data_IF_498357408935
#
_entry.id   IF_498357408935
#
_cell.length_a   1.000
_cell.length_b   1.000
_cell.length_c   1.000
_cell.angle_alpha   90.00
_cell.angle_beta   90.00
_cell.angle_gamma   90.00
#
_symmetry.space_group_name_H-M   'P 1'
#
loop_
_entity.id
_entity.type
_entity.pdbx_description
1 polymer ?
#
# COMPACT_ATOMS: atom_id res chain seq x y z
N UNK A 1 27.19 -3.54 11.47
CA UNK A 1 27.18 -3.67 9.51
C UNK A 1 27.35 -4.61 9.74
N UNK A 2 26.17 -5.41 8.79
CA UNK A 2 25.98 -6.99 8.27
C UNK A 2 25.72 -6.49 6.88
N UNK A 3 27.12 -6.92 5.66
CA UNK A 3 26.85 -7.07 4.50
C UNK A 3 26.49 -8.84 3.96
N UNK A 4 25.17 -8.86 3.12
CA UNK A 4 24.90 -10.18 2.48
C UNK A 4 24.50 -10.20 0.96
N UNK A 5 25.62 -10.91 0.37
CA UNK A 5 25.35 -10.37 -1.32
C UNK A 5 25.96 -11.57 -2.10
N UNK A 6 24.50 -12.04 -3.29
CA UNK A 6 25.10 -13.16 -3.83
C UNK A 6 24.35 -14.68 -2.99
N UNK A 7 23.62 -14.19 -1.88
CA UNK A 7 23.28 -15.49 -0.82
C UNK A 7 22.42 -16.43 -1.24
N UNK A 8 22.01 -17.06 -0.77
CA UNK A 8 20.49 -18.54 -0.42
C UNK A 8 20.26 -18.27 0.99
N UNK A 9 18.76 -18.07 1.45
CA UNK A 9 18.58 -18.39 2.51
C UNK A 9 17.17 -19.08 2.55
N UNK A 10 16.83 -20.49 2.35
CA UNK A 10 16.39 -21.32 2.01
C UNK A 10 15.77 -21.86 2.84
N UNK A 11 14.30 -22.33 2.72
CA UNK A 11 13.55 -23.17 4.09
C UNK A 11 13.65 -22.43 5.62
N UNK A 12 14.41 -21.47 6.29
CA UNK A 12 14.97 -21.16 7.31
C UNK A 12 13.18 -20.67 8.25
N UNK A 13 13.38 -21.48 9.35
CA UNK A 13 12.50 -21.47 10.03
C UNK A 13 12.69 -20.89 11.72
N UNK A 14 11.68 -20.38 12.27
CA UNK A 14 11.68 -19.96 13.92
C UNK A 14 11.18 -21.29 14.65
N UNK A 15 12.51 -22.15 15.18
CA UNK A 15 12.56 -23.31 15.90
C UNK A 15 11.83 -23.35 17.26
N UNK A 16 12.14 -21.85 18.07
CA UNK A 16 11.54 -21.65 19.16
C UNK A 16 10.49 -20.76 19.01
N UNK A 17 9.25 -21.47 19.08
CA UNK A 17 7.80 -21.05 18.97
C UNK A 17 7.14 -20.70 20.38
N UNK A 18 7.51 -21.33 21.38
CA UNK A 18 6.76 -21.99 22.35
C UNK A 18 7.14 -21.16 23.79
N UNK A 19 6.90 -20.02 24.87
CA UNK A 19 6.58 -19.27 25.54
C UNK A 19 7.26 -18.29 26.28
N UNK A 20 7.60 -17.71 25.34
CA UNK A 20 8.08 -16.07 25.63
C UNK A 20 7.42 -15.36 24.22
N UNK A 21 7.05 -13.94 24.65
CA UNK A 21 6.67 -12.71 23.94
C UNK A 21 8.47 -12.39 23.24
N UNK A 22 9.08 -13.43 22.50
CA UNK A 22 10.15 -12.86 21.88
C UNK A 22 9.71 -12.46 20.20
N UNK A 23 8.74 -11.24 19.82
CA UNK A 23 8.58 -10.43 18.62
C UNK A 23 9.53 -10.57 18.26
N UNK A 24 10.74 -10.84 17.67
CA UNK A 24 12.00 -10.41 17.68
C UNK A 24 12.90 -11.48 16.85
N UNK A 25 12.46 -11.73 15.69
CA UNK A 25 13.61 -12.86 15.18
C UNK A 25 13.29 -12.89 13.75
N UNK A 26 13.69 -12.35 12.52
CA UNK A 26 13.05 -12.43 11.19
C UNK A 26 13.69 -14.34 10.92
N UNK A 27 13.29 -15.10 10.15
CA UNK A 27 13.56 -16.51 10.22
C UNK A 27 15.04 -16.86 9.66
N UNK A 28 15.60 -15.60 8.48
CA UNK A 28 17.35 -15.50 8.34
C UNK A 28 17.79 -14.80 8.66
N UNK A 29 16.80 -13.04 8.90
CA UNK A 29 17.98 -12.37 9.20
C UNK A 29 17.36 -11.32 10.18
N UNK A 30 17.88 -11.21 11.23
CA UNK A 30 17.62 -9.94 12.29
C UNK A 30 18.03 -9.07 12.72
N UNK A 31 18.73 -7.85 12.22
CA UNK A 31 19.05 -6.31 12.52
C UNK A 31 18.52 -5.74 13.45
N UNK A 32 18.94 -5.85 14.74
CA UNK A 32 18.92 -4.89 15.58
C UNK A 32 19.02 -3.29 16.02
N UNK A 33 18.23 -3.21 16.73
CA UNK A 33 18.38 -1.76 16.59
C UNK A 33 19.35 -0.17 16.46
N UNK A 34 20.85 -1.06 16.71
CA UNK A 34 22.17 -0.34 16.61
C UNK A 34 22.72 -0.98 15.14
N UNK A 35 22.09 -2.09 14.45
CA UNK A 35 22.60 -2.72 13.11
C UNK A 35 22.10 -1.53 11.63
N UNK A 36 23.39 -1.98 11.23
CA UNK A 36 22.90 -1.60 9.52
C UNK A 36 23.63 -2.72 9.11
N UNK A 37 22.06 -3.04 7.79
CA UNK A 37 22.11 -4.45 6.92
C UNK A 37 21.93 -3.99 5.17
N UNK A 38 22.92 -4.69 5.23
CA UNK A 38 22.74 -4.51 3.56
C UNK A 38 22.65 -5.74 2.64
N UNK A 39 21.55 -5.94 1.71
CA UNK A 39 21.14 -7.20 0.76
C UNK A 39 21.13 -6.74 -0.35
N UNK A 40 21.74 -7.70 -1.51
CA UNK A 40 22.20 -7.68 -2.78
C UNK A 40 22.22 -8.86 -3.38
N UNK A 41 21.64 -8.89 -4.51
CA UNK A 41 21.54 -10.26 -5.51
C UNK A 41 21.42 -11.22 -4.47
N UNK A 42 20.62 -11.37 -3.71
CA UNK A 42 20.25 -12.61 -2.51
C UNK A 42 19.06 -13.42 -2.61
N UNK A 43 18.78 -14.64 -2.67
CA UNK A 43 17.25 -14.75 -2.81
C UNK A 43 17.02 -15.64 -1.63
N UNK A 44 15.61 -15.10 -0.90
CA UNK A 44 15.14 -15.97 0.55
C UNK A 44 13.79 -16.19 -0.73
N UNK A 45 14.12 -17.95 -0.13
CA UNK A 45 13.30 -18.53 -0.52
C UNK A 45 12.68 -19.48 0.68
N UNK A 46 10.97 -19.72 0.65
CA UNK A 46 10.45 -21.27 1.83
C UNK A 46 10.45 -20.65 2.89
N UNK A 47 10.98 -19.44 3.50
CA UNK A 47 11.76 -18.67 4.90
C UNK A 47 10.04 -19.06 5.38
N UNK A 48 9.69 -19.86 6.76
CA UNK A 48 8.16 -20.06 7.75
C UNK A 48 7.30 -20.36 6.81
N UNK A 49 7.78 -21.15 6.11
CA UNK A 49 6.35 -21.79 4.98
C UNK A 49 5.39 -22.61 5.79
N UNK A 50 5.71 -23.13 6.85
CA UNK A 50 4.89 -23.20 7.79
C UNK A 50 4.15 -22.90 9.12
N UNK A 51 4.16 -21.69 8.53
CA UNK A 51 3.25 -20.26 9.25
C UNK A 51 1.73 -20.87 9.50
N UNK A 52 1.14 -20.74 10.56
CA UNK A 52 -0.28 -21.20 11.21
C UNK A 52 -0.96 -20.16 11.48
N UNK A 53 -2.31 -19.87 11.46
CA UNK A 53 -3.19 -18.27 11.83
C UNK A 53 -2.88 -18.49 13.68
N UNK A 54 -2.37 -17.58 14.09
CA UNK A 54 -1.69 -17.36 15.33
C UNK A 54 -0.81 -17.41 15.81
N UNK A 55 0.74 -17.72 15.22
CA UNK A 55 1.61 -17.81 15.46
C UNK A 55 2.52 -16.28 15.35
N UNK A 56 3.35 -16.01 16.22
CA UNK A 56 4.06 -14.53 16.05
C UNK A 56 5.00 -14.45 15.65
N UNK A 57 5.35 -15.03 14.05
CA UNK A 57 6.49 -15.47 13.62
C UNK A 57 6.75 -13.70 12.60
N UNK A 58 7.47 -13.56 12.49
CA UNK A 58 7.92 -11.86 11.40
C UNK A 58 8.66 -12.47 10.39
N UNK A 59 8.80 -11.63 9.22
CA UNK A 59 9.23 -12.12 7.83
C UNK A 59 10.40 -12.67 7.67
N UNK A 60 11.17 -13.15 6.27
CA UNK A 60 12.12 -13.60 6.14
C UNK A 60 13.47 -12.72 6.71
N UNK A 61 13.44 -11.57 6.69
CA UNK A 61 13.90 -10.45 7.40
C UNK A 61 13.30 -9.31 8.14
N UNK A 62 13.87 -9.24 9.20
CA UNK A 62 13.34 -8.13 10.13
C UNK A 62 14.55 -7.59 10.87
N UNK A 63 14.04 -6.18 10.90
CA UNK A 63 14.98 -4.98 11.04
C UNK A 63 14.41 -4.27 11.75
N UNK A 64 15.27 -3.58 13.28
CA UNK A 64 14.68 -2.27 13.80
C UNK A 64 15.83 -1.43 12.97
N UNK A 65 17.20 -1.44 13.08
CA UNK A 65 18.39 -0.91 12.45
C UNK A 65 17.43 -0.54 10.86
N UNK A 66 19.05 0.14 10.49
CA UNK A 66 18.55 0.26 8.91
C UNK A 66 19.01 -0.43 8.20
N UNK A 67 18.21 -0.80 7.32
CA UNK A 67 18.01 -1.87 5.91
C UNK A 67 17.99 -1.13 4.94
N UNK A 68 19.11 -1.70 4.08
CA UNK A 68 19.18 -1.74 2.56
C UNK A 68 19.26 -3.19 1.59
N UNK A 69 18.00 -3.17 0.74
CA UNK A 69 18.00 -4.84 0.25
C UNK A 69 17.85 -4.01 -1.47
N UNK A 70 18.26 -4.95 -2.51
CA UNK A 70 18.63 -4.56 -3.86
C UNK A 70 19.15 -5.66 -4.42
N UNK A 71 18.01 -5.94 -5.80
CA UNK A 71 18.26 -6.55 -6.61
C UNK A 71 17.70 -8.11 -6.19
N UNK A 72 16.96 -8.53 -5.23
CA UNK A 72 17.20 -9.54 -4.41
C UNK A 72 15.61 -10.46 -4.87
N UNK A 73 15.45 -11.75 -4.52
CA UNK A 73 14.64 -12.36 -4.88
C UNK A 73 13.61 -12.78 -3.60
N UNK A 74 12.63 -12.51 -3.14
CA UNK A 74 11.54 -12.88 -2.05
C UNK A 74 10.25 -14.14 -2.10
N UNK A 75 11.16 -14.96 -2.10
CA UNK A 75 10.00 -16.25 -3.61
C UNK A 75 8.81 -17.20 -2.26
N UNK A 76 8.26 -17.23 -1.95
CA UNK A 76 7.16 -18.40 -0.92
C UNK A 76 7.34 -18.33 0.23
N UNK A 77 7.92 -17.00 0.86
CA UNK A 77 8.11 -16.93 2.01
C UNK A 77 6.62 -16.78 3.22
N UNK A 78 6.69 -17.03 4.14
CA UNK A 78 5.36 -16.47 4.95
C UNK A 78 5.93 -15.64 6.30
N UNK A 79 4.86 -15.20 6.89
CA UNK A 79 5.14 -14.62 7.91
C UNK A 79 3.75 -13.97 8.51
N UNK A 80 3.73 -13.39 9.93
CA UNK A 80 2.77 -12.90 10.38
C UNK A 80 2.62 -11.35 9.93
N UNK A 81 3.59 -11.01 10.20
CA UNK A 81 4.08 -9.92 9.88
C UNK A 81 5.51 -9.61 8.70
N UNK A 82 4.91 -8.95 7.93
CA UNK A 82 6.18 -9.15 6.60
C UNK A 82 6.72 -10.73 6.15
N UNK A 83 5.74 -11.36 5.15
CA UNK A 83 5.96 -12.56 4.39
C UNK A 83 7.93 -12.63 4.23
N UNK A 84 7.96 -11.73 3.67
CA UNK A 84 9.15 -11.71 3.16
C UNK A 84 10.32 -10.47 3.91
N UNK A 85 9.71 -9.44 4.33
CA UNK A 85 10.48 -8.31 5.46
C UNK A 85 9.18 -7.44 5.94
N UNK A 86 10.02 -7.32 7.50
CA UNK A 86 9.26 -6.48 8.84
C UNK A 86 10.10 -5.48 8.96
N UNK A 87 9.85 -4.27 8.89
CA UNK A 87 10.30 -3.60 10.26
C UNK A 87 9.50 -3.52 11.60
N UNK A 88 10.37 -2.91 12.23
CA UNK A 88 9.84 -2.52 13.73
C UNK A 88 10.75 -1.27 14.16
N UNK A 89 10.59 -0.25 13.17
CA UNK A 89 11.01 1.32 13.96
C UNK A 89 10.43 1.71 15.15
N UNK A 90 9.21 1.54 15.33
CA UNK A 90 8.06 1.66 16.79
C UNK A 90 8.79 1.37 17.86
N UNK A 91 9.82 0.57 17.83
CA UNK A 91 10.49 -0.14 18.85
C UNK A 91 11.61 0.72 19.08
N UNK A 92 12.09 1.62 18.64
CA UNK A 92 12.70 3.22 18.77
C UNK A 92 12.58 3.88 19.72
N UNK A 93 13.49 4.44 21.03
CA UNK A 93 12.61 5.62 21.63
C UNK A 93 12.50 6.81 21.09
N UNK A 94 11.65 7.46 21.72
CA UNK A 94 10.74 8.62 21.76
C UNK A 94 10.05 8.44 20.22
N UNK A 95 10.74 9.77 19.62
CA UNK A 95 10.01 9.89 18.04
C UNK A 95 11.25 9.32 16.76
N UNK A 96 12.12 8.77 17.49
CA UNK A 96 12.93 8.04 16.22
C UNK A 96 12.53 6.60 15.24
N UNK A 97 12.75 6.90 14.40
CA UNK A 97 12.02 5.70 13.09
C UNK A 97 13.35 5.15 12.58
N UNK A 98 13.64 4.21 11.93
CA UNK A 98 14.56 3.17 11.29
C UNK A 98 14.19 3.33 9.81
N UNK A 99 15.11 3.52 8.54
CA UNK A 99 15.54 3.10 7.16
C UNK A 99 14.54 2.07 6.77
N UNK A 100 13.94 1.66 5.83
CA UNK A 100 13.96 0.40 4.95
C UNK A 100 14.07 1.10 3.22
N UNK A 101 15.36 0.72 2.68
CA UNK A 101 15.61 0.91 1.09
C UNK A 101 15.17 -0.13 0.95
N UNK A 102 14.55 -0.40 -0.44
CA UNK A 102 14.32 -1.78 -1.31
C UNK A 102 14.15 -0.92 -2.72
N UNK A 103 15.30 -1.67 -3.41
CA UNK A 103 15.50 -1.61 -4.76
C UNK A 103 15.52 -2.84 -5.58
N UNK A 104 14.72 -2.95 -6.75
CA UNK A 104 15.22 -3.70 -8.22
C UNK A 104 14.72 -5.24 -7.68
N UNK A 105 14.07 -5.34 -6.35
CA UNK A 105 13.96 -6.87 -5.96
C UNK A 105 12.67 -7.42 -6.32
N UNK A 106 12.36 -8.79 -5.93
CA UNK A 106 10.90 -9.14 -6.51
C UNK A 106 10.40 -9.61 -5.21
N UNK A 107 9.40 -9.85 -5.10
CA UNK A 107 8.19 -10.27 -3.99
C UNK A 107 7.36 -11.21 -4.58
N UNK A 108 7.70 -12.37 -4.48
CA UNK A 108 6.65 -13.33 -5.17
C UNK A 108 6.38 -14.56 -4.40
N UNK A 109 4.29 -14.30 -4.73
CA UNK A 109 4.22 -15.61 -3.85
C UNK A 109 4.10 -15.86 -2.55
N UNK A 110 4.87 -14.51 -1.97
CA UNK A 110 4.98 -14.29 -0.52
C UNK A 110 3.21 -14.65 0.30
N UNK A 111 3.16 -15.49 1.71
CA UNK A 111 2.04 -15.64 2.12
C UNK A 111 2.38 -14.55 3.43
N UNK A 112 1.14 -13.96 4.24
CA UNK A 112 0.89 -13.82 5.46
C UNK A 112 -0.25 -13.01 5.95
N UNK A 113 -0.15 -12.53 7.16
CA UNK A 113 -1.28 -12.06 7.80
C UNK A 113 -1.59 -10.34 7.13
N UNK A 114 -0.62 -9.74 7.30
CA UNK A 114 0.35 -8.42 7.37
C UNK A 114 1.16 -8.45 6.42
N UNK A 115 1.18 -8.15 5.19
CA UNK A 115 1.95 -7.64 4.62
C UNK A 115 2.67 -8.47 3.67
N UNK A 116 2.35 -9.67 3.15
CA UNK A 116 3.50 -10.54 2.70
C UNK A 116 4.73 -10.38 1.62
N UNK A 117 4.52 -9.24 1.36
CA UNK A 117 5.53 -9.07 0.99
C UNK A 117 6.36 -8.19 1.89
N UNK A 118 5.90 -6.82 2.05
CA UNK A 118 6.62 -5.97 2.86
C UNK A 118 5.40 -5.27 4.47
N UNK A 119 5.98 -5.57 5.61
CA UNK A 119 4.81 -5.17 6.68
C UNK A 119 6.15 -3.91 7.42
N UNK A 120 5.62 -2.69 7.23
CA UNK A 120 6.58 -1.35 7.28
C UNK A 120 5.82 -0.85 9.00
N UNK A 121 6.32 -0.94 10.10
CA UNK A 121 5.99 -0.37 11.49
C UNK A 121 7.20 0.81 12.09
N UNK A 122 6.55 1.99 11.99
CA UNK A 122 7.00 2.96 12.52
C UNK A 122 8.53 3.26 11.74
N UNK A 123 8.64 3.16 10.68
CA UNK A 123 9.71 3.65 9.67
C UNK A 123 9.97 4.09 8.88
N UNK A 124 10.81 4.68 8.04
CA UNK A 124 10.65 5.56 6.81
C UNK A 124 10.84 4.01 5.87
N UNK A 125 10.52 4.46 4.69
CA UNK A 125 10.83 3.52 3.56
C UNK A 125 10.59 4.03 2.11
N UNK A 126 11.34 3.59 1.38
CA UNK A 126 11.54 3.77 -0.02
C UNK A 126 11.58 2.11 -0.61
N UNK A 127 10.45 1.96 -1.80
CA UNK A 127 10.29 0.98 -2.52
C UNK A 127 10.46 1.49 -3.94
N UNK A 128 11.42 1.16 -4.95
CA UNK A 128 11.93 1.27 -5.75
C UNK A 128 12.02 0.49 -7.06
N UNK A 129 11.41 0.10 -8.43
CA UNK A 129 11.30 -0.54 -9.34
C UNK A 129 11.16 -2.20 -8.67
N UNK A 130 10.21 -2.61 -7.91
CA UNK A 130 10.72 -3.59 -7.38
C UNK A 130 8.77 -4.62 -8.22
N UNK A 131 9.14 -5.46 -8.15
CA UNK A 131 7.98 -6.04 -8.64
C UNK A 131 7.31 -7.45 -7.24
N UNK A 132 6.08 -7.07 -6.95
CA UNK A 132 5.06 -7.66 -6.43
C UNK A 132 4.08 -8.72 -6.92
N UNK A 133 4.49 -9.85 -7.05
CA UNK A 133 3.38 -10.60 -7.82
C UNK A 133 3.15 -11.61 -7.12
N UNK A 134 1.81 -11.94 -7.00
CA UNK A 134 0.91 -13.01 -6.02
C UNK A 134 1.06 -12.68 -5.18
N UNK A 135 1.46 -11.75 -4.30
CA UNK A 135 1.62 -12.06 -2.41
C UNK A 135 0.09 -12.01 -1.93
N UNK A 136 0.11 -12.82 -1.00
CA UNK A 136 -1.37 -12.85 -0.54
C UNK A 136 -1.48 -12.78 0.68
N UNK A 137 -2.44 -12.11 1.69
CA UNK A 137 -2.67 -12.15 2.82
C UNK A 137 -4.14 -11.92 3.40
N UNK A 138 -4.35 -13.48 3.95
CA UNK A 138 -5.19 -14.00 4.40
C UNK A 138 -5.48 -14.31 6.00
N UNK A 139 -6.84 -14.40 6.78
CA UNK A 139 -7.03 -14.39 7.90
C UNK A 139 -7.53 -13.68 8.69
N UNK A 140 -8.28 -13.52 9.73
CA UNK A 140 -8.48 -13.02 11.17
C UNK A 140 -7.36 -12.48 12.00
N UNK A 141 -6.45 -11.78 11.76
CA UNK A 141 -5.75 -10.76 12.59
C UNK A 141 -6.01 -10.41 14.18
N UNK A 142 -5.06 -10.03 14.70
CA UNK A 142 -5.25 -9.80 16.18
C UNK A 142 -4.49 -8.33 16.34
N UNK A 143 -4.58 -7.82 15.15
CA UNK A 143 -4.21 -6.54 16.00
C UNK A 143 -5.60 -5.76 15.32
N UNK A 144 -5.22 -4.47 15.99
CA UNK A 144 -6.50 -3.62 16.23
C UNK A 144 -6.35 -2.97 15.51
N UNK A 145 -7.06 -1.78 14.01
CA UNK A 145 -7.79 -3.10 13.90
C UNK A 145 -7.52 -4.31 13.44
N UNK A 146 -8.74 -4.81 13.54
CA UNK A 146 -8.53 -6.89 12.41
C UNK A 146 -8.60 -6.87 11.28
N UNK A 147 -8.61 -5.51 10.63
CA UNK A 147 -9.06 -5.25 9.14
C UNK A 147 -7.26 -5.21 8.50
N UNK A 148 -5.95 -4.69 8.52
CA UNK A 148 -4.82 -4.61 8.29
C UNK A 148 -4.29 -5.71 7.10
N UNK A 149 -5.27 -6.17 5.66
CA UNK A 149 -4.32 -6.99 5.24
C UNK A 149 -4.19 -6.78 3.74
N UNK A 150 -2.95 -5.67 3.07
CA UNK A 150 -2.30 -5.92 2.58
C UNK A 150 -1.53 -7.04 1.87
N UNK A 151 -1.95 -6.92 0.74
CA UNK A 151 -1.55 -8.44 -0.05
C UNK A 151 -0.04 -8.18 0.17
N UNK A 152 0.93 -7.23 -0.72
CA UNK A 152 1.91 -7.11 -0.71
C UNK A 152 2.81 -6.10 0.03
N UNK A 153 2.20 -5.02 0.47
CA UNK A 153 2.54 -3.64 1.14
C UNK A 153 1.87 -3.78 2.90
N UNK A 154 2.24 -3.36 3.80
CA UNK A 154 1.11 -3.16 4.63
C UNK A 154 2.13 -2.22 5.52
N UNK A 155 1.71 -0.55 5.70
CA UNK A 155 2.09 0.08 6.18
C UNK A 155 1.33 0.92 8.42
N UNK A 156 1.54 -0.01 8.91
CA UNK A 156 0.46 -0.12 10.17
C UNK A 156 0.60 0.89 10.88
N UNK A 157 -0.12 1.67 11.41
CA UNK A 157 -0.25 2.03 12.08
C UNK A 157 0.21 2.32 13.62
N UNK A 158 1.51 2.82 13.99
CA UNK A 158 2.44 3.03 15.13
C UNK A 158 2.23 4.41 15.79
N UNK A 159 1.62 5.80 15.56
CA UNK A 159 1.63 6.69 16.35
C UNK A 159 3.01 7.29 15.92
N UNK A 160 3.79 6.70 15.24
CA UNK A 160 4.95 7.77 14.51
C UNK A 160 4.79 9.01 13.26
N UNK A 161 5.69 9.64 13.19
CA UNK A 161 5.59 10.31 11.75
C UNK A 161 6.63 9.76 10.90
N UNK A 162 6.15 8.79 9.82
CA UNK A 162 6.71 8.78 9.28
C UNK A 162 6.73 8.64 7.85
N UNK A 163 7.67 8.81 6.77
CA UNK A 163 7.40 9.12 4.95
C UNK A 163 7.64 8.14 4.65
N UNK A 164 6.92 7.41 3.27
CA UNK A 164 6.64 6.61 2.72
C UNK A 164 7.38 6.87 1.14
N UNK A 165 7.88 6.53 0.29
CA UNK A 165 7.92 6.43 -1.25
C UNK A 165 8.01 5.19 -1.83
N UNK A 166 7.06 5.02 -3.00
CA UNK A 166 6.85 3.68 -3.60
C UNK A 166 6.79 4.59 -4.85
N UNK A 167 7.71 3.61 -5.87
CA UNK A 167 8.22 4.31 -7.58
C UNK A 167 8.50 3.62 -8.17
N UNK A 168 7.78 3.09 -9.50
CA UNK A 168 8.29 2.52 -10.30
C UNK A 168 8.17 1.22 -10.14
N UNK A 169 7.35 0.65 -9.69
CA UNK A 169 7.02 -0.59 -8.71
C UNK A 169 5.87 -1.12 -9.25
N UNK A 170 5.48 -2.76 -9.66
CA UNK A 170 4.53 -3.19 -10.14
C UNK A 170 4.20 -4.21 -9.13
N UNK A 171 2.61 -3.90 -9.03
CA UNK A 171 1.74 -5.24 -8.09
C UNK A 171 0.92 -5.88 -8.87
N UNK A 172 1.20 -6.86 -9.13
CA UNK A 172 -0.02 -8.02 -10.17
C UNK A 172 -0.15 -9.14 -9.32
N UNK A 173 -1.01 -9.37 -9.27
CA UNK A 173 -2.12 -10.70 -8.83
C UNK A 173 -1.83 -10.53 -7.85
N UNK A 174 -1.73 -9.57 -7.01
CA UNK A 174 -1.82 -9.83 -5.03
C UNK A 174 -3.33 -10.14 -4.73
N UNK A 175 -3.51 -10.87 -3.53
CA UNK A 175 -4.68 -10.93 -3.15
C UNK A 175 -4.86 -11.02 -1.46
N UNK A 176 -5.92 -10.00 -1.57
CA UNK A 176 -6.04 -9.96 0.23
C UNK A 176 -7.73 -10.07 0.79
N UNK A 177 -7.94 -10.05 1.78
CA UNK A 177 -9.54 -9.90 2.42
C UNK A 177 -9.21 -8.20 2.62
N UNK A 178 -8.24 -7.23 2.77
CA UNK A 178 -8.85 -5.77 2.91
C UNK A 178 -8.20 -5.27 1.45
N UNK A 179 -7.16 -5.13 1.68
CA UNK A 179 -6.33 -4.34 0.00
C UNK A 179 -5.58 -5.28 -0.33
N UNK A 180 -5.84 -5.90 -1.28
CA UNK A 180 -5.32 -6.64 -3.18
C UNK A 180 -3.55 -6.12 -3.24
N UNK A 181 -3.24 -5.31 -2.38
CA UNK A 181 -1.79 -4.60 -2.82
C UNK A 181 -1.59 -3.86 -1.87
N UNK A 182 -1.43 -2.88 -1.46
CA UNK A 182 -1.06 -1.74 -0.57
C UNK A 182 -2.33 -1.20 0.50
N UNK A 183 -1.81 -1.23 2.00
CA UNK A 183 -2.78 -0.88 2.92
C UNK A 183 -1.73 -0.13 4.01
N UNK A 184 -2.73 1.49 3.87
CA UNK A 184 -1.52 2.87 4.26
C UNK A 184 -2.68 3.06 6.01
N UNK A 185 -1.95 2.76 6.80
CA UNK A 185 -2.42 3.18 7.91
C UNK A 185 -1.72 4.25 8.61
N UNK A 186 -0.37 4.67 8.17
CA UNK A 186 0.10 5.81 8.73
C UNK A 186 1.14 6.66 7.82
N UNK A 187 1.29 7.58 8.54
CA UNK A 187 2.56 9.14 7.43
C UNK A 187 2.31 9.76 6.21
N UNK A 188 3.04 9.98 5.71
CA UNK A 188 3.03 10.71 4.50
C UNK A 188 3.57 10.21 3.35
N UNK A 189 2.99 9.56 2.71
CA UNK A 189 3.28 8.31 1.74
C UNK A 189 2.65 8.85 -0.11
N UNK A 190 3.95 8.61 -0.79
CA UNK A 190 4.09 9.19 -1.92
C UNK A 190 4.04 7.86 -3.06
N UNK A 191 3.15 7.98 -3.66
CA UNK A 191 3.17 6.64 -4.45
C UNK A 191 3.26 7.24 -6.44
N UNK A 192 4.76 6.74 -6.94
CA UNK A 192 4.49 7.12 -8.46
C UNK A 192 5.56 6.73 -9.34
N UNK A 193 4.64 6.50 -10.51
CA UNK A 193 5.11 6.05 -11.76
C UNK A 193 4.56 4.24 -11.65
N UNK A 194 4.29 4.01 -10.97
CA UNK A 194 3.77 2.69 -10.27
C UNK A 194 2.66 1.89 -11.19
N UNK A 195 2.65 0.37 -11.50
CA UNK A 195 1.18 -0.58 -11.86
C UNK A 195 0.62 -1.01 -10.98
N UNK A 196 -0.64 -1.32 -11.32
CA UNK A 196 -1.42 -2.14 -9.81
C UNK A 196 -2.03 -2.70 -11.07
N UNK A 197 -2.14 -4.28 -11.23
CA UNK A 197 -2.97 -5.03 -12.16
C UNK A 197 -3.29 -6.33 -11.60
N UNK A 198 -4.59 -6.67 -11.92
CA UNK A 198 -5.62 -7.62 -11.20
C UNK A 198 -5.40 -8.54 -9.42
N UNK A 199 -5.00 -6.93 -9.13
CA UNK A 199 -5.18 -6.94 -7.63
C UNK A 199 -6.39 -7.28 -7.19
N UNK A 200 -6.75 -7.59 -6.12
CA UNK A 200 -8.10 -8.27 -5.97
C UNK A 200 -8.09 -8.34 -3.77
N UNK A 201 -9.33 -7.68 -3.33
CA UNK A 201 -9.72 -7.59 -1.87
C UNK A 201 -10.97 -8.48 -2.32
N UNK A 202 -11.68 -8.60 -0.91
CA UNK A 202 -12.96 -9.31 -0.64
C UNK A 202 -13.61 -8.27 -0.11
N UNK A 203 -13.01 -6.68 0.57
CA UNK A 203 -13.67 -5.88 1.20
C UNK A 203 -12.74 -4.54 0.73
N UNK A 204 -12.34 -3.72 0.93
CA UNK A 204 -12.06 -2.70 0.82
C UNK A 204 -11.32 -2.00 -0.13
N UNK A 205 -10.48 -2.76 -0.36
CA UNK A 205 -9.73 -1.89 -1.78
C UNK A 205 -9.35 -3.16 -3.07
N UNK A 206 -9.38 -3.02 -4.45
CA UNK A 206 -8.60 -3.94 -5.40
C UNK A 206 -6.92 -3.82 -5.19
N UNK A 207 -6.60 -2.67 -5.19
CA UNK A 207 -5.41 -2.26 -5.04
C UNK A 207 -4.92 -1.79 -3.76
N UNK A 208 -5.20 -0.51 -3.43
CA UNK A 208 -4.74 0.53 -2.19
C UNK A 208 -5.72 1.01 -1.39
N UNK A 209 -5.68 0.28 -0.18
CA UNK A 209 -6.91 1.04 0.82
C UNK A 209 -5.96 2.66 1.73
N UNK A 210 -6.38 3.12 2.20
CA UNK A 210 -5.85 4.03 2.92
C UNK A 210 -7.52 4.48 3.94
N UNK A 211 -7.02 4.09 5.27
CA UNK A 211 -7.25 3.85 6.70
C UNK A 211 -6.73 3.77 7.87
N UNK A 212 -7.05 4.07 8.70
CA UNK A 212 -6.58 3.85 10.00
C UNK A 212 -7.52 3.88 11.24
N UNK A 213 -6.59 4.43 12.52
CA UNK A 213 -7.57 4.47 13.63
C UNK A 213 -7.08 5.41 14.47
N UNK A 214 -5.77 5.23 14.43
CA UNK A 214 -4.96 6.35 15.13
C UNK A 214 -4.77 7.87 14.57
N UNK A 215 -3.70 7.36 13.49
CA UNK A 215 -3.31 8.57 12.50
C UNK A 215 -4.43 8.98 11.52
N UNK A 216 -3.61 9.90 11.18
CA UNK A 216 -4.46 10.31 9.44
C UNK A 216 -3.72 10.79 8.59
N UNK A 217 -3.36 9.13 7.39
CA UNK A 217 -2.32 9.25 6.96
C UNK A 217 -2.69 10.17 5.51
N UNK A 218 -1.45 10.58 4.89
CA UNK A 218 -2.29 11.07 3.74
C UNK A 218 -1.21 11.09 2.75
N UNK A 219 -2.02 10.75 1.09
CA UNK A 219 -1.18 10.34 0.48
C UNK A 219 -1.76 10.53 -1.36
N UNK A 220 -0.21 10.47 -1.86
CA UNK A 220 0.17 11.44 -3.28
C UNK A 220 -0.06 10.19 -4.42
N UNK A 221 -0.85 9.79 -5.12
CA UNK A 221 -0.53 9.12 -6.30
C UNK A 221 -0.40 9.92 -7.58
N UNK A 222 0.71 9.72 -8.06
CA UNK A 222 1.45 10.54 -9.19
C UNK A 222 1.14 9.32 -10.53
N UNK A 223 1.28 9.52 -11.79
CA UNK A 223 1.52 8.84 -13.03
C UNK A 223 0.96 7.15 -12.66
N UNK A 224 0.54 6.94 -11.88
CA UNK A 224 0.13 5.70 -12.53
C UNK A 224 -0.77 5.01 -12.69
N UNK A 225 -0.77 3.57 -12.83
CA UNK A 225 -1.88 2.91 -13.60
C UNK A 225 -2.76 1.84 -12.43
N UNK A 226 -4.25 1.88 -12.79
CA UNK A 226 -4.64 0.83 -12.07
C UNK A 226 -5.92 0.22 -13.00
N UNK A 227 -5.23 -1.34 -13.53
CA UNK A 227 -6.05 -1.79 -14.64
C UNK A 227 -6.83 -3.40 -13.73
N UNK A 228 -7.66 -3.70 -14.28
CA UNK A 228 -8.38 -5.00 -13.87
C UNK A 228 -8.63 -5.27 -11.99
N UNK A 229 -8.37 -4.48 -11.11
CA UNK A 229 -8.69 -4.13 -9.80
C UNK A 229 -9.90 -4.57 -9.28
N UNK A 230 -10.17 -5.35 -7.94
CA UNK A 230 -11.91 -5.69 -7.85
C UNK A 230 -11.64 -5.57 -6.22
N UNK A 231 -12.69 -5.28 -5.92
CA UNK A 231 -12.82 -4.73 -4.35
C UNK A 231 -14.73 -4.75 -4.21
N UNK A 232 -15.14 -5.51 -3.44
CA UNK A 232 -16.55 -5.14 -2.90
C UNK A 232 -16.74 -3.25 -2.64
N UNK A 233 -16.13 -2.72 -2.17
CA UNK A 233 -16.17 -1.36 -1.96
C UNK A 233 -15.40 -0.53 -2.74
N UNK A 234 -14.49 -0.30 -2.99
CA UNK A 234 -13.16 0.56 -3.54
C UNK A 234 -12.01 -0.32 -4.85
N UNK A 235 -12.87 -0.03 -6.17
CA UNK A 235 -12.37 -1.59 -7.25
C UNK A 235 -10.85 -1.03 -7.51
N UNK A 236 -10.24 -0.12 -7.08
CA UNK A 236 -8.67 0.41 -7.20
C UNK A 236 -8.53 0.86 -5.62
N UNK A 237 -9.06 1.65 -5.50
CA UNK A 237 -9.05 2.46 -4.40
C UNK A 237 -10.18 2.73 -3.41
N UNK A 238 -9.82 2.71 -2.36
CA UNK A 238 -10.53 2.62 -0.67
C UNK A 238 -9.85 3.91 0.15
N UNK A 239 -10.48 4.67 0.15
CA UNK A 239 -9.80 6.03 1.07
C UNK A 239 -11.15 7.11 2.18
N UNK A 240 -10.65 7.02 3.82
CA UNK A 240 -11.25 7.63 4.65
C UNK A 240 -10.45 8.69 4.81
N UNK A 241 -9.58 9.19 4.26
CA UNK A 241 -8.44 10.39 4.62
C UNK A 241 -7.71 10.93 3.28
N UNK A 242 -6.72 12.10 3.17
CA UNK A 242 -6.17 13.28 2.59
C UNK A 242 -5.64 12.32 1.61
N UNK A 243 -6.00 12.23 0.13
CA UNK A 243 -5.81 11.90 -0.83
C UNK A 243 -5.52 12.49 -2.04
N UNK A 244 -4.51 12.77 -3.10
CA UNK A 244 -4.14 13.11 -4.07
C UNK A 244 -4.05 12.46 -4.83
N UNK A 245 -4.92 12.19 -6.31
CA UNK A 245 -4.51 11.00 -7.16
C UNK A 245 -4.50 11.98 -8.97
N UNK A 246 -3.68 12.10 -9.08
CA UNK A 246 -2.90 12.53 -10.29
C UNK A 246 -2.28 12.18 -11.87
N UNK A 247 -2.29 12.67 -12.76
CA UNK A 247 -2.43 12.26 -13.80
C UNK A 247 -2.03 10.65 -13.64
N UNK A 248 -3.04 9.67 -13.55
CA UNK A 248 -3.03 8.18 -13.04
C UNK A 248 -4.33 7.72 -14.34
N UNK A 249 -4.31 6.71 -14.92
CA UNK A 249 -5.17 6.07 -15.38
C UNK A 249 -5.84 4.66 -14.62
N UNK A 250 -7.34 4.69 -14.74
CA UNK A 250 -8.20 3.78 -14.73
C UNK A 250 -8.67 3.03 -15.67
N UNK A 251 -8.30 1.64 -15.61
CA UNK A 251 -9.22 1.04 -16.78
C UNK A 251 -9.51 -0.75 -16.20
N UNK A 252 -10.77 -1.00 -16.74
CA UNK A 252 -11.28 -2.13 -16.33
C UNK A 252 -11.40 -2.28 -14.50
N UNK A 253 -11.46 -1.86 -13.72
CA UNK A 253 -11.51 -1.83 -12.63
C UNK A 253 -12.75 -2.16 -11.95
N UNK A 254 -13.04 -2.81 -10.66
CA UNK A 254 -14.73 -2.95 -10.49
C UNK A 254 -15.44 -2.10 -10.61
N UNK A 255 -16.62 -1.88 -10.62
CA UNK A 255 -17.54 -0.45 -10.01
C UNK A 255 -16.79 0.28 -8.67
N UNK A 256 -17.25 0.95 -8.24
CA UNK A 256 -16.88 2.40 -7.45
C UNK A 256 -15.43 2.53 -7.40
N UNK A 257 -14.69 2.25 -8.68
CA UNK A 257 -13.15 1.94 -9.14
C UNK A 257 -12.14 3.16 -7.67
N UNK A 258 -13.17 4.44 -7.45
CA UNK A 258 -12.30 4.88 -5.85
C UNK A 258 -13.27 4.68 -4.56
N UNK A 259 -13.81 4.67 -3.98
CA UNK A 259 -14.20 4.89 -2.91
C UNK A 259 -13.75 5.87 -1.75
N UNK A 260 -14.28 6.73 -1.67
CA UNK A 260 -14.26 8.07 -1.12
C UNK A 260 -15.05 8.17 -0.05
N UNK A 261 -14.45 8.54 1.40
CA UNK A 261 -15.52 8.62 2.48
C UNK A 261 -16.00 10.02 2.74
N UNK A 262 -17.12 10.54 2.89
CA UNK A 262 -17.89 11.58 3.12
C UNK A 262 -16.38 12.59 4.21
N UNK A 263 -15.69 12.46 5.03
CA UNK A 263 -14.67 13.21 5.74
C UNK A 263 -13.23 13.16 5.03
N UNK A 264 -13.51 12.43 3.81
CA UNK A 264 -12.11 12.20 2.96
C UNK A 264 -12.22 13.50 1.72
N UNK A 265 -10.78 14.26 1.97
CA UNK A 265 -10.27 15.26 0.76
C UNK A 265 -9.70 14.25 -0.45
N UNK A 266 -10.51 14.47 -1.26
CA UNK A 266 -9.90 13.37 -2.86
C UNK A 266 -9.78 14.60 -3.88
N UNK A 267 -8.22 14.98 -4.28
CA UNK A 267 -7.93 15.91 -4.80
C UNK A 267 -7.53 14.87 -6.36
N UNK A 268 -8.33 15.03 -7.07
CA UNK A 268 -8.04 14.24 -8.80
C UNK A 268 -7.70 15.24 -9.89
N UNK A 269 -6.80 16.34 -9.84
CA UNK A 269 -6.41 17.53 -10.32
C UNK A 269 -7.37 18.08 -11.31
N UNK A 270 -8.73 17.91 -10.91
CA UNK A 270 -9.76 18.23 -12.25
C UNK A 270 -9.51 19.69 -12.64
N UNK A 271 -9.48 19.94 -13.93
CA UNK A 271 -9.33 21.21 -14.30
C UNK A 271 -9.84 21.96 -15.19
N UNK A 272 -11.01 20.68 -15.81
CA UNK A 272 -12.23 20.77 -17.33
C UNK A 272 -13.10 20.30 -17.24
N UNK A 273 -14.77 20.77 -17.70
CA UNK A 273 -15.67 19.68 -17.94
C UNK A 273 -15.32 18.33 -17.89
N UNK A 274 -14.67 18.09 -18.69
CA UNK A 274 -13.81 16.92 -18.93
C UNK A 274 -13.73 15.65 -18.09
N UNK A 275 -12.62 16.43 -17.11
CA UNK A 275 -12.03 15.82 -15.83
C UNK A 275 -13.00 15.35 -14.71
N UNK A 276 -13.90 16.67 -14.91
CA UNK A 276 -14.57 16.35 -13.98
C UNK A 276 -16.19 15.23 -14.33
N UNK A 277 -16.47 15.03 -15.33
CA UNK A 277 -17.27 14.19 -15.66
C UNK A 277 -16.28 12.76 -15.75
N UNK A 278 -15.26 13.06 -15.99
CA UNK A 278 -14.24 11.19 -15.37
C UNK A 278 -14.74 10.92 -13.94
N UNK A 279 -14.16 12.18 -12.99
CA UNK A 279 -14.13 12.03 -11.84
C UNK A 279 -15.44 11.42 -11.21
N UNK A 280 -17.09 11.92 -11.20
CA UNK A 280 -17.91 11.89 -11.33
C UNK A 280 -17.73 9.98 -11.78
N UNK A 281 -17.12 9.80 -13.03
CA UNK A 281 -17.58 8.15 -13.39
C UNK A 281 -16.78 7.32 -12.37
N UNK A 282 -15.72 7.82 -12.27
CA UNK A 282 -14.66 6.95 -11.01
C UNK A 282 -15.45 6.82 -9.67
N UNK A 283 -15.51 8.01 -9.31
CA UNK A 283 -15.67 7.65 -7.40
C UNK A 283 -16.86 7.45 -7.00
N UNK A 284 -17.31 6.87 -6.23
CA UNK A 284 -18.09 7.04 -4.77
C UNK A 284 -18.26 7.40 -3.61
N UNK A 285 -19.09 8.25 -3.34
CA UNK A 285 -19.05 8.93 -2.03
C UNK A 285 -19.07 10.56 -2.30
N UNK A 286 -17.78 11.29 -1.68
CA UNK A 286 -17.37 12.21 -1.78
C UNK A 286 -16.40 13.01 -2.99
N UNK A 287 -16.56 13.97 -4.02
CA UNK A 287 -15.57 14.28 -4.78
C UNK A 287 -15.05 15.57 -4.04
N UNK A 288 -14.32 16.46 -3.91
CA UNK A 288 -13.94 17.58 -3.66
C UNK A 288 -12.99 18.46 -4.91
N UNK A 289 -13.57 19.51 -4.72
CA UNK A 289 -12.91 20.54 -5.83
C UNK A 289 -11.36 20.99 -5.10
N UNK A 290 -10.58 21.24 -5.99
CA UNK A 290 -9.39 22.25 -5.74
C UNK A 290 -8.89 23.33 -6.51
N UNK A 291 -9.41 23.39 -7.14
CA UNK A 291 -9.44 24.62 -7.83
C UNK A 291 -11.02 24.82 -8.97
N UNK A 292 -11.25 26.43 -9.44
CA UNK A 292 -12.34 26.76 -10.13
C UNK A 292 -12.49 25.79 -11.47
N UNK A 293 -13.35 25.23 -12.14
CA UNK A 293 -13.63 24.51 -12.92
C UNK A 293 -14.34 25.34 -13.99
N UNK A 294 -13.96 25.53 -15.04
CA UNK A 294 -14.94 26.57 -16.53
C UNK A 294 -14.92 25.64 -17.55
N UNK A 295 -15.51 25.73 -18.09
CA UNK A 295 -15.93 25.15 -19.59
C UNK A 295 -15.04 25.78 -20.15
N UNK A 296 -14.25 24.89 -21.46
CA UNK A 296 -13.57 25.31 -22.45
C UNK A 296 -14.91 25.04 -23.72
N UNK A 297 -13.73 25.91 -24.42
CA UNK A 297 -14.75 25.74 -26.00
C UNK A 297 -14.27 25.01 -26.74
N UNK A 298 -13.39 24.12 -26.67
CA UNK A 298 -13.16 22.46 -27.17
C UNK A 298 -14.66 21.85 -26.67
N UNK A 299 -14.86 21.79 -25.15
CA UNK A 299 -16.17 20.90 -24.43
C UNK A 299 -17.39 21.23 -24.89
N UNK A 300 -17.90 22.56 -24.93
CA UNK A 300 -19.12 22.84 -25.37
C UNK A 300 -20.26 21.73 -26.38
N UNK A 301 -19.59 21.68 -27.26
CA UNK A 301 -20.09 20.65 -28.10
C UNK A 301 -20.33 19.23 -27.33
N UNK A 302 -19.65 18.26 -26.37
CA UNK A 302 -19.85 17.55 -25.53
C UNK A 302 -20.74 18.07 -24.21
N UNK A 303 -21.08 19.28 -23.67
CA UNK A 303 -21.54 19.45 -22.57
C UNK A 303 -22.88 20.46 -22.67
N UNK A 304 -23.68 20.07 -23.79
CA UNK A 304 -24.51 21.20 -23.91
C UNK A 304 -25.59 21.09 -23.02
N UNK A 305 -25.78 19.97 -22.05
CA UNK A 305 -26.86 19.68 -21.29
C UNK A 305 -25.92 19.88 -19.56
N UNK A 306 -24.72 20.03 -20.03
CA UNK A 306 -23.43 20.08 -18.79
C UNK A 306 -23.34 19.17 -18.14
N UNK A 307 -23.01 18.79 -17.20
CA UNK A 307 -22.00 17.68 -16.45
C UNK A 307 -23.27 16.43 -15.91
N UNK A 308 -23.29 15.57 -16.71
CA UNK A 308 -24.28 14.65 -16.03
C UNK A 308 -23.74 13.64 -15.09
N UNK A 309 -24.91 13.85 -14.03
CA UNK A 309 -24.86 13.14 -12.38
C UNK A 309 -26.17 11.77 -13.11
N UNK A 310 -25.42 10.37 -12.90
CA UNK A 310 -26.49 9.63 -13.02
C UNK A 310 -26.66 8.49 -12.10
N UNK A 311 -25.37 9.18 -10.71
CA UNK A 311 -25.54 8.38 -10.01
C UNK A 311 -25.75 9.12 -8.12
N UNK A 312 -25.66 8.72 -7.03
CA UNK A 312 -25.63 9.28 -6.16
C UNK A 312 -23.74 9.56 -5.79
N UNK A 313 -23.62 10.77 -5.75
CA UNK A 313 -22.25 11.41 -4.99
C UNK A 313 -22.47 12.88 -4.81
N UNK A 314 -21.71 12.93 -3.55
CA UNK A 314 -21.48 14.56 -2.95
C UNK A 314 -20.26 15.37 -3.69
N UNK A 315 -20.56 16.46 -4.20
CA UNK A 315 -19.69 17.45 -4.84
C UNK A 315 -19.11 18.32 -3.61
N UNK A 316 -17.76 17.82 -2.71
CA UNK A 316 -17.81 19.23 -2.22
C UNK A 316 -16.69 20.63 -2.59
N UNK A 317 -17.39 21.51 -3.23
CA UNK A 317 -16.45 22.68 -3.43
C UNK A 317 -15.68 23.20 -3.23
N UNK A 318 -15.43 23.18 -1.71
CA UNK A 318 -14.71 24.06 -0.96
C UNK A 318 -14.59 25.63 -1.08
N UNK A 319 -15.61 26.25 -1.77
CA UNK A 319 -15.87 27.73 -2.30
C UNK A 319 -15.23 27.82 -3.70
N UNK A 320 -14.94 26.54 -4.39
CA UNK A 320 -14.66 26.94 -5.85
C UNK A 320 -15.95 27.10 -6.56
N UNK A 321 -15.76 27.52 -7.82
CA UNK A 321 -16.94 27.67 -8.54
C UNK A 321 -17.17 26.16 -9.83
N UNK A 322 -18.21 26.10 -10.26
CA UNK A 322 -18.10 25.39 -11.53
C UNK A 322 -19.11 26.23 -12.82
N UNK A 323 -18.28 26.75 -13.63
CA UNK A 323 -19.20 27.37 -14.52
C UNK A 323 -18.75 27.11 -16.02
N UNK A 324 -20.33 26.96 -16.94
CA UNK A 324 -20.54 26.52 -18.03
C UNK A 324 -20.71 28.00 -19.01
N UNK A 325 -20.26 29.09 -18.75
CA UNK A 325 -20.66 30.09 -19.28
C UNK A 325 -22.13 30.45 -19.45
#
# INVERSE_FOLDING_TARGET
ELVVSDSVFDSNDIVNRGSASVDYGGAAIYNWYDGTLTVSGSNFTNNIKNYKNGDNLVGAITTIGNATVSGSNFVNNSGRWGGAISTAGYLLAGDDVNTLTVSGSTFKENGGLYGAGIFVAGSDFTVSDCVFDKNSAFGKGNMTPNNNNGAAIVVTDTGKDITGIITDSNFTNNKAHFSGAVDICEGKITIKNSIFVNNSAEYCAGAIAVDSQINKPAVEIINSKFDSNSAEYGGAIYNYYNLTVVDSTFTNNSKDTIYNFRVANLDLGIKTFTDLQNAIGLVRGTLTLDSDIAMTDDEAANFKDGVAINKNIRIDGKGHTIDAR
#
